data_IF_239991590359
#
_entry.id   IF_239991590359
#
_cell.length_a   1.000
_cell.length_b   1.000
_cell.length_c   1.000
_cell.angle_alpha   90.00
_cell.angle_beta   90.00
_cell.angle_gamma   90.00
#
_symmetry.space_group_name_H-M   'P 1'
#
loop_
_entity.id
_entity.type
_entity.pdbx_description
1 polymer ?
#
# COMPACT_ATOMS: atom_id res chain seq x y z
N UNK A 1 -3.03 -12.50 -19.18
CA UNK A 1 -3.42 -12.77 -17.53
C UNK A 1 -5.10 -11.75 -18.28
N UNK A 2 -6.23 -12.42 -17.49
CA UNK A 2 -7.65 -11.58 -17.96
C UNK A 2 -7.33 -10.54 -16.89
N UNK A 3 -8.30 -10.07 -16.55
CA UNK A 3 -8.85 -8.77 -16.06
C UNK A 3 -9.00 -9.85 -14.54
N UNK A 4 -9.73 -10.71 -14.80
CA UNK A 4 -10.20 -11.39 -13.83
C UNK A 4 -9.91 -12.29 -12.70
N UNK A 5 -8.58 -12.48 -13.54
CA UNK A 5 -7.68 -13.05 -12.79
C UNK A 5 -6.74 -12.42 -12.15
N UNK A 6 -6.96 -11.13 -12.29
CA UNK A 6 -5.81 -9.75 -11.68
C UNK A 6 -6.61 -9.57 -10.30
N UNK A 7 -7.96 -9.21 -10.49
CA UNK A 7 -8.73 -9.24 -9.28
C UNK A 7 -8.80 -10.02 -8.48
N UNK A 8 -9.19 -11.41 -8.68
CA UNK A 8 -8.89 -12.71 -8.13
C UNK A 8 -7.94 -12.43 -7.50
N UNK A 9 -6.79 -12.48 -7.62
CA UNK A 9 -5.48 -12.27 -7.15
C UNK A 9 -5.20 -11.30 -5.79
N UNK A 10 -5.82 -10.02 -6.51
CA UNK A 10 -5.67 -8.83 -5.62
C UNK A 10 -6.64 -8.81 -4.21
N UNK A 11 -7.37 -9.70 -4.76
CA UNK A 11 -8.54 -9.62 -3.33
C UNK A 11 -8.20 -10.84 -3.06
N UNK A 12 -7.69 -12.20 -3.11
CA UNK A 12 -6.68 -13.15 -2.45
C UNK A 12 -5.61 -12.53 -1.46
N UNK A 13 -4.69 -11.62 -1.92
CA UNK A 13 -4.00 -11.41 -1.34
C UNK A 13 -4.41 -10.53 -0.28
N UNK A 14 -5.78 -9.69 -0.69
CA UNK A 14 -5.78 -8.91 0.84
C UNK A 14 -6.66 -10.03 1.63
N UNK A 15 -7.19 -10.32 1.31
CA UNK A 15 -7.39 -11.42 2.21
C UNK A 15 -6.57 -12.50 2.87
N UNK A 16 -5.65 -12.70 2.47
CA UNK A 16 -3.98 -13.18 3.16
C UNK A 16 -4.11 -12.28 4.05
N UNK A 17 -3.69 -10.65 3.78
CA UNK A 17 -3.20 -9.50 4.32
C UNK A 17 -3.80 -9.63 5.55
N UNK A 18 -5.18 -9.82 5.78
CA UNK A 18 -6.42 -10.17 6.92
C UNK A 18 -5.95 -11.12 7.96
N UNK A 19 -5.80 -12.16 6.93
CA UNK A 19 -5.47 -13.27 7.99
C UNK A 19 -4.25 -12.93 8.97
N UNK A 20 -3.08 -12.38 7.82
CA UNK A 20 -1.94 -12.18 9.02
C UNK A 20 -2.27 -11.50 10.15
N UNK A 21 -2.96 -10.60 9.76
CA UNK A 21 -2.84 -9.33 10.79
C UNK A 21 -3.28 -9.88 12.19
N UNK A 22 -4.88 -10.43 11.53
CA UNK A 22 -5.16 -11.46 13.15
C UNK A 22 -4.31 -12.46 13.50
N UNK A 23 -3.55 -13.33 12.85
CA UNK A 23 -2.37 -13.97 13.19
C UNK A 23 -1.93 -13.06 14.38
N UNK A 24 -1.31 -11.68 13.96
CA UNK A 24 0.02 -11.22 14.83
C UNK A 24 -0.81 -10.60 15.82
N UNK A 25 -2.28 -10.11 16.15
CA UNK A 25 -3.15 -10.14 17.38
C UNK A 25 -2.75 -11.07 17.93
N UNK A 26 -3.38 -12.31 17.41
CA UNK A 26 -3.63 -13.35 18.71
C UNK A 26 -1.99 -13.95 19.07
N UNK A 27 -0.98 -14.16 18.52
CA UNK A 27 0.17 -13.99 18.80
C UNK A 27 0.37 -13.29 19.72
N UNK A 28 -0.13 -12.14 20.28
CA UNK A 28 0.08 -11.11 21.02
C UNK A 28 1.32 -9.80 20.47
N UNK A 29 1.60 -9.92 19.06
CA UNK A 29 2.80 -9.18 18.87
C UNK A 29 2.09 -7.69 18.54
N UNK A 30 0.95 -7.28 18.33
CA UNK A 30 0.32 -6.30 18.05
C UNK A 30 -0.70 -6.59 18.70
N UNK A 31 -1.77 -4.84 19.04
CA UNK A 31 -2.84 -4.48 19.26
C UNK A 31 -4.49 -4.36 18.34
N UNK A 32 -5.11 -4.33 19.02
CA UNK A 32 -5.92 -4.67 18.48
C UNK A 32 -6.34 -3.24 17.18
N UNK A 33 -6.21 -2.15 17.96
CA UNK A 33 -5.70 -1.16 16.78
C UNK A 33 -4.88 -0.87 16.28
N UNK A 34 -4.00 -1.93 15.72
CA UNK A 34 -2.71 -1.84 14.77
C UNK A 34 -2.79 -2.83 13.57
N UNK A 35 -4.49 -3.44 14.19
CA UNK A 35 -4.70 -4.31 12.76
C UNK A 35 -4.94 -3.63 11.51
N UNK A 36 -5.59 -2.47 11.52
CA UNK A 36 -5.85 -1.61 10.00
C UNK A 36 -4.55 -1.45 10.14
N UNK A 37 -3.80 -0.80 10.81
CA UNK A 37 -2.23 -0.20 10.36
C UNK A 37 -1.55 -1.10 9.46
N UNK A 38 -1.52 -2.67 10.05
CA UNK A 38 -0.67 -3.47 9.29
C UNK A 38 -1.59 -3.67 8.38
N UNK A 39 -2.80 -3.94 7.80
CA UNK A 39 -3.25 -4.21 6.39
C UNK A 39 -3.36 -3.20 5.78
N UNK A 40 -3.37 -2.02 6.04
CA UNK A 40 -3.02 -0.68 5.16
C UNK A 40 -1.20 -1.16 4.27
N UNK A 41 -0.57 -1.62 5.43
CA UNK A 41 0.96 -1.51 5.10
C UNK A 41 1.22 -2.88 3.73
N UNK A 42 0.68 -3.98 4.80
CA UNK A 42 0.92 -5.23 3.62
C UNK A 42 0.02 -5.39 2.26
N UNK A 43 -1.08 -4.38 2.19
CA UNK A 43 -1.91 -4.29 1.32
C UNK A 43 -1.10 -3.03 0.23
N UNK A 44 -0.53 -2.19 0.70
CA UNK A 44 0.40 -1.28 -0.25
C UNK A 44 1.76 -1.96 -0.39
N UNK A 45 2.25 -2.44 0.32
CA UNK A 45 3.33 -3.40 -0.82
C UNK A 45 2.88 -4.19 -1.34
N UNK A 46 1.60 -5.11 -1.69
CA UNK A 46 0.73 -5.53 -2.66
C UNK A 46 0.60 -4.96 -3.74
N UNK A 47 0.43 -3.58 -3.77
CA UNK A 47 -0.08 -2.65 -4.63
C UNK A 47 1.41 -1.96 -5.14
N UNK A 48 2.60 -1.72 -4.75
CA UNK A 48 3.85 -1.78 -5.03
C UNK A 48 4.33 -2.83 -6.04
N UNK A 49 4.11 -4.25 -5.40
CA UNK A 49 4.54 -5.08 -6.39
C UNK A 49 3.66 -5.51 -7.80
N UNK A 50 2.19 -5.19 -7.09
CA UNK A 50 1.17 -5.19 -8.52
C UNK A 50 1.47 -4.69 -9.62
N UNK A 51 2.05 -3.12 -9.05
CA UNK A 51 2.55 -1.68 -9.85
C UNK A 51 3.82 -2.21 -11.01
N UNK A 52 4.98 -3.14 -10.27
CA UNK A 52 5.66 -3.21 -11.10
C UNK A 52 5.84 -3.82 -11.34
N UNK A 53 5.13 -5.33 -11.68
CA UNK A 53 4.82 -6.19 -13.00
C UNK A 53 3.80 -5.51 -13.79
N UNK A 54 2.86 -4.73 -13.91
CA UNK A 54 2.31 -3.96 -14.09
C UNK A 54 3.15 -2.86 -15.61
N UNK A 55 4.82 -2.90 -14.68
CA UNK A 55 5.50 -2.02 -15.68
C UNK A 55 5.59 -2.93 -16.95
N UNK A 56 5.88 -4.12 -16.72
CA UNK A 56 6.50 -5.26 -17.87
C UNK A 56 5.23 -5.56 -18.56
N UNK A 57 4.10 -5.25 -18.64
CA UNK A 57 3.08 -6.01 -19.17
C UNK A 57 1.79 -5.09 -19.36
N UNK A 58 2.37 -3.50 -20.03
CA UNK A 58 1.48 -2.47 -20.32
C UNK A 58 0.10 -2.79 -21.53
N UNK A 59 -1.18 -2.63 -20.50
CA UNK A 59 -2.23 -2.76 -21.32
C UNK A 59 -2.96 -1.56 -21.62
N UNK A 60 -3.24 -1.36 -22.51
CA UNK A 60 -4.20 0.08 -23.49
C UNK A 60 -4.81 0.73 -22.24
N UNK A 61 -5.87 0.17 -21.90
CA UNK A 61 -6.62 0.26 -21.05
C UNK A 61 -6.85 0.57 -19.46
N UNK A 62 -5.85 -0.23 -19.14
CA UNK A 62 -5.73 -0.69 -17.95
C UNK A 62 -5.22 0.92 -17.24
N UNK A 63 -5.29 0.77 -15.22
CA UNK A 63 -5.02 1.87 -14.82
C UNK A 63 -3.47 2.22 -14.80
N UNK A 64 -2.89 3.14 -14.93
CA UNK A 64 -1.48 2.85 -15.12
C UNK A 64 -0.41 2.56 -13.95
N UNK A 65 0.39 1.61 -14.04
CA UNK A 65 1.59 1.23 -13.41
C UNK A 65 1.95 2.02 -12.03
N UNK A 66 2.11 3.12 -12.77
CA UNK A 66 2.71 4.50 -11.86
C UNK A 66 1.37 4.97 -10.63
N UNK A 67 0.20 4.47 -11.40
CA UNK A 67 -0.88 5.09 -10.44
C UNK A 67 -1.23 4.19 -9.23
N UNK A 68 -0.80 2.87 -10.03
CA UNK A 68 -0.99 1.55 -8.96
C UNK A 68 0.17 1.18 -8.24
N UNK A 69 1.43 2.00 -8.43
CA UNK A 69 2.65 2.20 -7.28
C UNK A 69 1.91 3.72 -6.50
N UNK A 70 1.33 4.49 -6.71
CA UNK A 70 1.70 5.52 -6.21
C UNK A 70 0.12 5.28 -4.93
N UNK A 71 -0.88 5.02 -5.13
CA UNK A 71 -2.11 3.84 -4.84
C UNK A 71 -1.16 3.22 -3.65
N UNK A 72 -0.10 2.58 -3.85
CA UNK A 72 0.72 1.35 -2.69
C UNK A 72 1.54 2.07 -1.34
N UNK A 73 1.85 2.78 -1.97
CA UNK A 73 3.18 3.77 -1.49
C UNK A 73 1.83 4.75 -0.55
N UNK A 74 0.38 5.70 -0.67
CA UNK A 74 -0.40 6.36 0.18
C UNK A 74 -0.83 5.43 0.95
N UNK A 75 -1.13 4.31 0.98
CA UNK A 75 -1.67 3.03 1.68
C UNK A 75 -0.64 2.83 2.75
N UNK A 76 1.03 2.33 2.16
CA UNK A 76 1.85 2.16 3.38
C UNK A 76 2.15 3.65 4.11
N UNK A 77 1.57 5.06 3.67
CA UNK A 77 1.78 6.35 4.38
C UNK A 77 0.77 6.42 5.34
N UNK A 78 -0.54 5.75 4.99
CA UNK A 78 -1.72 5.95 5.96
C UNK A 78 -1.61 4.94 7.08
N UNK A 79 -1.22 3.38 7.03
CA UNK A 79 -0.95 2.44 7.91
C UNK A 79 0.22 3.25 8.50
N UNK A 80 1.60 3.49 8.15
CA UNK A 80 2.50 4.00 8.89
C UNK A 80 2.23 5.09 9.39
N UNK A 81 1.54 6.03 9.15
CA UNK A 81 1.42 7.46 9.73
C UNK A 81 0.31 6.55 10.80
N UNK A 82 -0.52 6.24 11.09
CA UNK A 82 -1.55 5.83 11.81
C UNK A 82 -0.93 4.90 13.09
N UNK A 83 0.18 4.01 12.39
CA UNK A 83 1.26 3.65 13.75
C UNK A 83 1.25 4.41 14.98
N UNK A 84 2.39 5.37 14.04
CA UNK A 84 3.07 6.60 14.76
C UNK A 84 2.50 7.60 15.35
N UNK A 85 0.89 7.70 14.95
CA UNK A 85 -0.13 8.85 15.77
C UNK A 85 -0.24 8.35 17.29
N UNK A 86 0.23 6.84 17.34
CA UNK A 86 -0.20 6.66 18.70
C UNK A 86 1.21 7.22 19.71
N UNK A 87 2.36 7.42 18.77
CA UNK A 87 3.46 7.92 19.55
C UNK A 87 3.51 9.07 19.76
N UNK A 88 3.91 9.68 18.41
CA UNK A 88 3.53 11.43 18.23
C UNK A 88 3.11 11.53 16.95
N UNK A 89 1.94 12.46 17.29
CA UNK A 89 1.57 12.97 15.70
C UNK A 89 2.30 13.54 14.77
N UNK A 90 3.25 14.36 15.42
CA UNK A 90 4.53 15.15 14.40
C UNK A 90 5.05 14.05 13.43
N UNK A 91 5.29 12.46 13.85
CA UNK A 91 6.06 11.62 13.35
C UNK A 91 4.77 11.29 11.92
N UNK A 92 3.55 11.20 12.48
CA UNK A 92 2.56 10.66 11.33
C UNK A 92 2.34 12.30 10.26
N UNK A 93 2.81 12.96 10.56
CA UNK A 93 2.64 14.41 9.46
C UNK A 93 4.00 14.33 9.05
N UNK A 94 4.99 14.30 9.42
CA UNK A 94 6.44 13.89 8.68
C UNK A 94 6.11 12.91 7.87
N UNK A 95 5.76 11.62 7.76
CA UNK A 95 5.56 10.40 7.09
C UNK A 95 4.41 11.01 5.69
N UNK A 96 3.71 11.41 5.75
CA UNK A 96 2.79 11.97 5.09
C UNK A 96 3.62 12.86 4.39
N UNK A 97 4.00 14.30 4.52
CA UNK A 97 4.78 14.85 4.25
C UNK A 97 5.72 14.00 3.09
N UNK A 98 6.51 13.52 3.26
CA UNK A 98 7.41 12.30 2.75
C UNK A 98 6.55 11.67 1.74
N UNK A 99 6.18 11.17 2.04
CA UNK A 99 4.97 10.57 1.12
C UNK A 99 4.71 11.50 -0.20
N UNK A 100 4.04 12.43 -0.08
CA UNK A 100 3.35 13.65 -0.62
C UNK A 100 4.49 13.88 -1.81
N UNK A 101 5.79 14.18 -0.76
CA UNK A 101 6.72 15.06 -2.05
C UNK A 101 7.40 13.59 -2.90
N UNK A 102 7.55 12.73 -1.81
CA UNK A 102 8.19 11.84 -2.92
C UNK A 102 7.50 11.35 -4.39
N UNK A 103 6.19 11.47 -4.20
CA UNK A 103 4.94 11.31 -4.71
C UNK A 103 5.14 12.43 -6.26
N UNK A 104 5.78 13.98 -5.66
CA UNK A 104 5.08 14.67 -6.57
C UNK A 104 6.66 15.23 -7.42
N UNK A 105 7.66 14.92 -6.42
CA UNK A 105 8.60 14.70 -7.68
C UNK A 105 9.04 13.42 -8.52
N UNK A 106 8.85 12.30 -7.85
CA UNK A 106 7.86 11.01 -9.13
C UNK A 106 7.49 11.42 -10.14
N UNK A 107 6.12 12.40 -10.00
CA UNK A 107 5.41 12.86 -10.86
C UNK A 107 5.88 13.89 -11.90
N UNK A 108 6.52 14.95 -11.20
CA UNK A 108 7.05 15.50 -12.29
C UNK A 108 8.44 15.45 -13.39
N UNK A 109 9.05 14.26 -12.29
CA UNK A 109 10.10 13.31 -13.56
C UNK A 109 9.57 12.32 -14.16
N UNK A 110 7.89 11.81 -14.63
CA UNK A 110 7.39 10.74 -15.05
C UNK A 110 7.55 11.97 -16.46
N UNK A 111 8.52 11.56 -17.46
CA UNK A 111 8.47 12.34 -18.35
C UNK A 111 7.16 11.27 -19.73
N UNK A 112 6.23 12.22 -20.18
CA UNK A 112 5.18 11.89 -21.30
C UNK A 112 5.99 10.90 -22.19
#
# INVERSE_FOLDING_TARGET
MSESNRTLLTIGVFILTIVVAVLLYVAGLIDWTLIVPVVFLLTGLWLLALGAIRMSKPVKYERSPFSTMALGLVAIAVGGAWFLFSFNWLYSLVVILLVVAALAIAAALQRK
#
